data_IF_966695098357
#
_entry.id   IF_966695098357
#
_cell.length_a   1.000
_cell.length_b   1.000
_cell.length_c   1.000
_cell.angle_alpha   90.00
_cell.angle_beta   90.00
_cell.angle_gamma   90.00
#
_symmetry.space_group_name_H-M   'P 1'
#
loop_
_entity.id
_entity.type
_entity.pdbx_description
1 polymer ?
#
# COMPACT_ATOMS: atom_id res chain seq x y z
N UNK A 1 -10.87 13.78 5.85
CA UNK A 1 -10.91 13.18 5.06
C UNK A 1 -9.36 13.03 5.19
N UNK A 2 -9.13 11.75 4.63
CA UNK A 2 -7.41 10.70 5.70
C UNK A 2 -6.87 10.53 4.20
N UNK A 3 -5.69 11.37 4.23
CA UNK A 3 -4.75 10.96 3.32
C UNK A 3 -3.57 10.10 3.62
N UNK A 4 -3.34 8.37 3.35
CA UNK A 4 -2.33 7.49 3.74
C UNK A 4 -1.31 7.99 2.67
N UNK A 5 -0.39 9.20 3.47
CA UNK A 5 0.63 9.79 2.64
C UNK A 5 2.28 8.80 2.30
N UNK A 6 2.54 8.31 1.45
CA UNK A 6 3.68 7.08 1.43
C UNK A 6 4.39 7.45 0.11
N UNK A 7 5.74 7.66 -0.13
CA UNK A 7 6.56 8.50 -0.92
C UNK A 7 6.76 7.59 -2.17
N UNK A 8 6.71 7.73 -3.53
CA UNK A 8 7.16 7.15 -4.72
C UNK A 8 7.94 5.82 -4.81
N UNK A 9 8.92 5.99 -4.00
CA UNK A 9 10.10 5.01 -3.96
C UNK A 9 9.41 3.69 -3.17
N UNK A 10 8.97 4.44 -1.45
CA UNK A 10 7.88 3.05 -0.80
C UNK A 10 6.88 2.49 -1.46
N UNK A 11 5.95 3.04 -2.07
CA UNK A 11 5.17 2.45 -3.28
C UNK A 11 5.34 1.47 -4.15
N UNK A 12 6.85 2.19 -4.73
CA UNK A 12 7.32 1.67 -5.88
C UNK A 12 7.75 0.13 -5.07
N UNK A 13 8.53 -0.06 -4.35
CA UNK A 13 9.32 -0.93 -3.43
C UNK A 13 8.37 -2.23 -2.70
N UNK A 14 7.15 -1.79 -2.29
CA UNK A 14 6.08 -2.56 -1.69
C UNK A 14 5.98 -3.21 -2.94
N UNK A 15 5.21 -2.57 -3.66
CA UNK A 15 4.43 -2.94 -4.74
C UNK A 15 5.36 -3.92 -6.24
N UNK A 16 6.09 -3.66 -5.95
CA UNK A 16 7.27 -4.33 -6.73
C UNK A 16 7.72 -6.01 -6.29
N UNK A 17 7.64 -5.90 -4.78
CA UNK A 17 7.41 -6.99 -3.76
C UNK A 17 6.56 -7.47 -3.56
N UNK A 18 5.56 -7.18 -4.10
CA UNK A 18 4.57 -8.03 -4.03
C UNK A 18 4.47 -9.58 -5.22
N UNK A 19 4.09 -10.81 -4.38
CA UNK A 19 3.52 -11.92 -4.60
C UNK A 19 2.46 -12.82 -4.66
N UNK A 20 1.83 -13.43 -5.43
CA UNK A 20 0.58 -14.28 -5.30
C UNK A 20 1.11 -15.73 -5.92
N UNK A 21 -0.19 -16.15 -4.99
CA UNK A 21 -0.01 -17.88 -5.18
C UNK A 21 -1.08 -17.89 -6.46
N UNK A 22 -0.86 -17.90 -7.98
CA UNK A 22 -1.84 -18.51 -8.26
C UNK A 22 -3.38 -19.36 -7.96
N UNK A 23 -3.19 -20.53 -7.23
CA UNK A 23 -3.91 -20.78 -7.10
C UNK A 23 -4.84 -20.85 -6.42
N UNK A 24 -4.69 -20.26 -4.60
CA UNK A 24 -5.68 -20.09 -4.09
C UNK A 24 -5.48 -18.32 -3.47
N UNK A 25 -4.88 -17.31 -4.58
CA UNK A 25 -4.98 -16.27 -4.12
C UNK A 25 -4.34 -14.80 -2.93
N UNK A 26 -3.90 -15.79 -2.15
CA UNK A 26 -2.96 -15.39 -0.99
C UNK A 26 -1.43 -14.70 -1.49
N UNK A 27 -1.42 -13.38 -0.87
CA UNK A 27 -0.79 -12.19 -1.45
C UNK A 27 0.29 -12.21 -0.01
N UNK A 28 1.45 -12.72 -0.78
CA UNK A 28 2.93 -12.02 -0.14
C UNK A 28 3.77 -10.96 -0.88
N UNK A 29 4.34 -10.61 0.31
CA UNK A 29 5.46 -9.74 0.12
C UNK A 29 6.48 -10.07 0.24
N UNK A 30 7.67 -9.82 0.12
CA UNK A 30 9.00 -10.26 -0.43
C UNK A 30 10.13 -9.93 1.29
N UNK A 31 9.78 -8.44 1.19
CA UNK A 31 10.49 -7.38 1.93
C UNK A 31 9.62 -7.13 3.05
N UNK A 32 8.45 -7.49 3.51
CA UNK A 32 7.59 -8.03 4.62
C UNK A 32 7.91 -9.02 5.49
N UNK A 33 8.21 -9.08 6.79
CA UNK A 33 8.57 -10.28 7.53
C UNK A 33 7.29 -11.29 7.80
N UNK A 34 5.82 -10.69 8.18
CA UNK A 34 5.34 -11.30 8.14
C UNK A 34 4.44 -11.65 7.02
N UNK A 35 4.60 -11.28 5.96
CA UNK A 35 3.90 -11.40 4.81
C UNK A 35 5.10 -12.20 3.29
N UNK A 36 5.89 -12.43 4.09
CA UNK A 36 7.46 -13.51 3.61
C UNK A 36 6.51 -14.85 3.37
N UNK A 37 6.60 -15.45 2.01
CA UNK A 37 6.65 -16.87 1.88
C UNK A 37 8.07 -17.87 3.39
N UNK A 38 7.76 -18.67 3.71
CA UNK A 38 8.04 -19.65 4.73
C UNK A 38 9.57 -20.42 3.37
N UNK A 39 9.01 -20.64 2.31
CA UNK A 39 9.97 -21.39 1.40
C UNK A 39 9.98 -20.41 0.38
N UNK A 40 11.22 -20.21 -0.66
CA UNK A 40 11.48 -18.89 -1.50
C UNK A 40 10.97 -19.25 -2.87
N UNK A 41 9.98 -18.20 -2.81
CA UNK A 41 9.03 -18.58 -3.84
C UNK A 41 8.01 -19.29 -4.16
N UNK A 42 7.72 -19.48 -2.99
CA UNK A 42 6.37 -20.81 -2.63
C UNK A 42 5.06 -20.71 -2.10
N UNK A 43 4.55 -21.05 -2.58
CA UNK A 43 3.15 -20.87 -1.78
C UNK A 43 3.07 -21.53 -0.47
N UNK A 44 3.24 -21.26 0.67
CA UNK A 44 3.00 -22.17 2.07
C UNK A 44 1.70 -23.30 2.07
N UNK A 45 1.23 -23.20 1.23
CA UNK A 45 -0.04 -23.52 1.26
C UNK A 45 -0.59 -24.77 0.49
N UNK A 46 0.02 -24.32 -0.57
CA UNK A 46 -0.90 -24.34 -1.83
C UNK A 46 0.72 -25.60 -2.54
N UNK A 47 2.01 -25.26 -2.06
CA UNK A 47 3.12 -25.37 -2.34
C UNK A 47 3.51 -25.13 -3.92
N UNK A 48 2.92 -24.25 -4.56
CA UNK A 48 3.30 -23.39 -5.96
C UNK A 48 4.27 -22.49 -6.13
N UNK A 49 4.65 -22.45 -6.95
CA UNK A 49 5.04 -21.11 -7.48
C UNK A 49 4.17 -19.86 -7.14
N UNK A 50 5.09 -19.07 -6.65
CA UNK A 50 4.30 -17.86 -6.41
C UNK A 50 4.48 -16.81 -7.63
N UNK A 51 3.77 -15.59 -8.23
CA UNK A 51 3.64 -15.39 -9.59
C UNK A 51 3.89 -13.79 -9.22
N UNK A 52 4.19 -12.97 -9.97
CA UNK A 52 4.48 -11.43 -9.80
C UNK A 52 3.24 -10.62 -10.81
N UNK A 53 2.51 -10.19 -10.46
CA UNK A 53 1.62 -9.67 -11.17
C UNK A 53 2.13 -8.45 -12.30
N UNK A 54 1.67 -8.49 -14.12
CA UNK A 54 2.27 -7.45 -14.57
C UNK A 54 2.25 -6.03 -14.54
N UNK A 55 1.30 -5.65 -13.73
CA UNK A 55 0.91 -4.63 -13.12
C UNK A 55 1.59 -4.39 -12.10
N UNK A 56 2.67 -4.82 -11.40
CA UNK A 56 3.55 -4.76 -10.29
C UNK A 56 5.02 -4.81 -10.71
N UNK A 57 5.26 -4.71 -12.31
CA UNK A 57 6.96 -4.41 -12.73
C UNK A 57 7.16 -2.57 -12.46
N UNK A 58 7.72 -2.32 -12.32
CA UNK A 58 8.33 -1.21 -11.96
C UNK A 58 8.10 0.22 -12.61
N UNK A 59 8.28 0.30 -13.91
CA UNK A 59 7.82 1.00 -14.91
C UNK A 59 6.09 1.35 -14.86
N UNK A 60 5.13 0.30 -14.28
CA UNK A 60 3.78 0.08 -14.24
C UNK A 60 3.56 1.00 -13.24
N UNK A 61 4.15 0.47 -12.29
CA UNK A 61 3.64 1.39 -10.69
C UNK A 61 4.20 2.76 -10.82
N UNK A 62 5.04 2.82 -11.34
CA UNK A 62 6.05 4.47 -11.17
C UNK A 62 5.09 5.30 -12.31
N UNK A 63 4.59 4.79 -13.24
CA UNK A 63 3.52 5.29 -14.49
C UNK A 63 2.02 5.05 -13.62
N UNK A 64 1.23 4.53 -12.56
CA UNK A 64 0.56 4.66 -12.23
C UNK A 64 0.43 5.63 -10.95
N UNK A 65 1.63 5.81 -9.67
CA UNK A 65 2.03 6.56 -9.40
C UNK A 65 1.68 8.00 -9.78
N UNK A 66 2.25 8.32 -10.93
CA UNK A 66 2.25 9.39 -11.42
C UNK A 66 0.67 10.08 -12.12
N UNK A 67 0.00 9.09 -12.42
CA UNK A 67 -1.51 9.63 -12.93
C UNK A 67 -1.88 9.82 -11.75
N UNK A 68 -1.74 8.99 -10.46
CA UNK A 68 -2.90 8.77 -8.97
C UNK A 68 -2.01 9.72 -8.88
N UNK A 69 -1.24 10.72 -8.80
CA UNK A 69 -0.50 12.29 -8.12
C UNK A 69 -1.20 13.32 -9.38
N UNK A 70 -1.52 13.14 -10.26
CA UNK A 70 -1.77 14.49 -11.08
C UNK A 70 -3.30 14.34 -11.14
N UNK A 71 -4.09 13.13 -10.86
CA UNK A 71 -5.69 12.95 -10.52
C UNK A 71 -5.95 13.58 -9.24
N UNK A 72 -4.98 13.22 -8.32
CA UNK A 72 -5.73 13.38 -6.13
C UNK A 72 -5.15 14.45 -5.92
N UNK A 73 -3.74 14.62 -6.73
CA UNK A 73 -3.32 16.62 -6.10
C UNK A 73 -4.15 17.41 -5.98
N UNK A 74 -4.73 17.65 -6.52
CA UNK A 74 -6.03 19.03 -6.74
C UNK A 74 -6.86 18.60 -5.74
N UNK A 75 -7.18 17.09 -5.63
CA UNK A 75 -8.39 17.29 -4.22
C UNK A 75 -7.24 17.31 -2.70
N UNK A 76 -5.86 16.91 -2.78
CA UNK A 76 -5.04 16.73 -1.61
C UNK A 76 -5.23 18.54 -0.96
N UNK A 77 -4.48 19.19 -2.65
CA UNK A 77 -4.76 20.77 -1.93
C UNK A 77 -6.87 21.53 -1.84
N UNK A 78 -7.53 20.48 -2.05
CA UNK A 78 -8.87 20.92 -1.77
C UNK A 78 -9.19 20.78 -0.74
N UNK A 79 -9.14 19.87 -0.03
CA UNK A 79 -8.93 18.97 1.50
C UNK A 79 -8.50 20.11 2.26
N UNK A 80 -6.58 20.23 1.99
CA UNK A 80 -6.39 20.76 2.91
C UNK A 80 -6.84 22.40 2.93
N UNK A 81 -7.17 23.09 2.13
CA UNK A 81 -7.66 24.59 2.34
C UNK A 81 -8.56 24.88 2.71
N UNK A 82 -9.57 23.44 3.49
CA UNK A 82 -10.69 23.20 3.81
C UNK A 82 -10.43 23.30 5.43
N UNK A 83 -8.98 22.69 5.69
CA UNK A 83 -8.65 22.09 7.21
C UNK A 83 -9.15 20.92 7.72
N UNK A 84 -10.19 20.13 6.68
CA UNK A 84 -10.54 18.82 6.77
C UNK A 84 -9.20 18.08 6.38
N UNK A 85 -8.67 17.90 5.74
CA UNK A 85 -7.68 16.63 5.45
C UNK A 85 -6.65 16.81 6.59
N UNK A 86 -6.75 15.15 6.73
CA UNK A 86 -5.42 14.51 7.54
C UNK A 86 -4.72 13.59 6.97
N UNK A 87 -3.54 13.44 7.70
CA UNK A 87 -2.33 12.95 6.79
C UNK A 87 -1.50 12.09 7.39
N UNK A 88 -1.90 10.64 7.40
CA UNK A 88 -1.29 9.29 8.35
C UNK A 88 0.03 9.03 7.59
N UNK A 89 0.95 8.79 7.97
CA UNK A 89 2.14 8.34 7.21
C UNK A 89 1.93 6.86 6.96
N UNK A 90 1.51 5.72 6.04
CA UNK A 90 1.18 4.87 5.46
C UNK A 90 2.69 3.81 5.26
N UNK A 91 4.26 4.94 6.01
CA UNK A 91 5.31 3.74 6.03
C UNK A 91 5.21 2.80 7.55
N UNK A 92 4.74 2.66 8.49
CA UNK A 92 3.97 2.28 9.87
C UNK A 92 3.75 1.08 9.43
N UNK A 93 3.61 0.18 10.13
CA UNK A 93 3.06 -1.39 10.36
C UNK A 93 1.28 -0.80 10.21
N UNK A 94 1.02 -2.00 9.70
CA UNK A 94 -0.27 -2.03 9.47
C UNK A 94 -1.40 -1.85 10.94
N UNK A 95 -0.98 -2.00 12.21
CA UNK A 95 -1.84 -1.81 13.19
C UNK A 95 -1.37 -0.73 13.38
N UNK A 96 0.12 0.29 13.12
CA UNK A 96 0.11 1.65 13.64
C UNK A 96 -0.99 2.51 13.08
N UNK A 97 -1.33 1.94 11.79
CA UNK A 97 -1.47 3.14 10.66
C UNK A 97 -3.17 2.95 11.48
N UNK A 98 -3.61 1.95 11.46
CA UNK A 98 -5.13 1.69 11.96
C UNK A 98 -5.37 2.36 13.07
N UNK A 99 -4.45 2.45 14.22
CA UNK A 99 -4.64 2.73 15.49
C UNK A 99 -4.49 4.51 15.20
N UNK A 100 -4.08 4.69 13.77
CA UNK A 100 -3.57 6.64 13.72
C UNK A 100 -4.75 7.03 12.83
N UNK A 101 -5.65 6.18 12.10
CA UNK A 101 -6.57 6.17 11.76
C UNK A 101 -8.09 6.46 12.42
N UNK A 102 -7.94 5.75 13.25
CA UNK A 102 -8.99 5.39 14.22
C UNK A 102 -9.08 6.36 15.19
N UNK A 103 -7.65 7.28 15.63
CA UNK A 103 -7.84 8.26 17.06
C UNK A 103 -8.35 9.18 15.87
N UNK A 104 -8.18 9.43 14.70
CA UNK A 104 -8.12 10.81 13.50
C UNK A 104 -9.83 10.84 13.73
N UNK A 105 -10.02 9.29 13.81
CA UNK A 105 -12.05 9.38 13.14
C UNK A 105 -12.80 9.20 14.94
N UNK A 106 -12.23 8.76 15.86
CA UNK A 106 -12.72 9.46 16.82
C UNK A 106 -12.73 10.51 17.47
N UNK A 107 -11.98 11.71 17.31
CA UNK A 107 -11.49 12.43 17.74
C UNK A 107 -11.76 13.82 16.60
N UNK A 108 -13.22 13.15 15.62
CA UNK A 108 -13.68 13.92 14.42
C UNK A 108 -14.99 13.93 14.84
N UNK A 109 -16.01 12.78 15.96
CA UNK A 109 -16.99 12.82 16.51
C UNK A 109 -17.59 14.30 17.48
N UNK A 110 -17.82 15.15 16.70
CA UNK A 110 -18.86 16.55 16.76
C UNK A 110 -20.24 16.08 16.85
#
# INVERSE_FOLDING_TARGET
VILVDVSEDDVVRRITNRRICPKCGKVYNLIVPDLRPNEDELCDLCKVKLIQRDDDKEETVRRRYRVYMESTSPLIEYYDKRGILERIDGKHQPEKVKEEILKVLEGNQI
#
